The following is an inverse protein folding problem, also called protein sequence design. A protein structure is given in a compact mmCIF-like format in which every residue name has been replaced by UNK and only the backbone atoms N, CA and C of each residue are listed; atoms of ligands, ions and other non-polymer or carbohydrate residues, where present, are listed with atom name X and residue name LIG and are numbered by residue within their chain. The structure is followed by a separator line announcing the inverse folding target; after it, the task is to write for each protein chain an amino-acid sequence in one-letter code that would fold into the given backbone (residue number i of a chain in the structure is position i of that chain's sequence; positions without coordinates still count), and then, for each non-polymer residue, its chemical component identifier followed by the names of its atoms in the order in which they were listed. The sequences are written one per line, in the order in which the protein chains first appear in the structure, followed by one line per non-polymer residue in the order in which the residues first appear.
data_IF_790599239346
#
_entry.id   IF_790599239346
#
_cell.length_a   1.000
_cell.length_b   1.000
_cell.length_c   1.000
_cell.angle_alpha   90.00
_cell.angle_beta   90.00
_cell.angle_gamma   90.00
#
_symmetry.space_group_name_H-M   'P 1'
#
loop_
_entity.id
_entity.type
_entity.pdbx_description
1 polymer ?
#
# COMPACT_ATOMS: atom_id res chain seq x y z
N UNK A 1 30.91 -10.29 -14.44
CA UNK A 1 31.73 -9.16 -13.92
C UNK A 1 31.83 -9.43 -13.03
N UNK A 2 33.82 -9.62 -12.47
CA UNK A 2 34.48 -9.93 -11.70
C UNK A 2 34.99 -8.52 -11.14
N UNK A 3 35.08 -7.85 -10.04
CA UNK A 3 35.96 -7.53 -9.64
C UNK A 3 36.48 -7.28 -8.43
N UNK A 4 38.29 -6.73 -8.45
CA UNK A 4 38.67 -7.67 -7.52
C UNK A 4 38.75 -6.70 -6.10
N UNK A 5 39.16 -6.68 -5.36
CA UNK A 5 39.35 -6.28 -3.77
C UNK A 5 39.09 -4.79 -3.53
N UNK A 6 39.77 -4.11 -4.74
CA UNK A 6 39.62 -2.87 -4.61
C UNK A 6 38.44 -2.18 -5.11
N UNK A 7 38.06 -3.07 -5.96
CA UNK A 7 36.89 -2.79 -6.45
C UNK A 7 36.74 -2.13 -7.70
N UNK A 8 38.02 -2.22 -8.65
CA UNK A 8 38.31 -2.13 -9.92
C UNK A 8 38.19 -3.18 -10.53
N UNK A 9 36.93 -3.06 -11.65
CA UNK A 9 36.58 -3.69 -12.96
C UNK A 9 37.84 -4.12 -13.59
N UNK A 10 37.81 -5.58 -13.23
CA UNK A 10 38.92 -6.37 -13.81
C UNK A 10 38.37 -6.38 -15.27
N UNK A 11 39.31 -5.99 -16.18
CA UNK A 11 38.82 -5.88 -17.67
C UNK A 11 38.69 -7.88 -17.89
N UNK A 12 37.56 -8.59 -18.07
CA UNK A 12 37.55 -10.01 -18.43
C UNK A 12 38.56 -10.27 -19.39
N UNK A 13 40.03 -10.22 -19.21
CA UNK A 13 40.70 -10.88 -20.21
C UNK A 13 40.14 -12.12 -21.02
N UNK A 14 40.03 -11.71 -22.24
CA UNK A 14 39.89 -13.20 -23.64
C UNK A 14 38.46 -13.87 -23.05
N UNK A 15 37.82 -13.68 -23.73
CA UNK A 15 37.01 -14.81 -24.51
C UNK A 15 37.07 -16.11 -24.43
N UNK A 16 37.17 -17.20 -22.96
CA UNK A 16 37.14 -18.31 -22.57
C UNK A 16 36.12 -19.15 -23.57
N UNK A 17 36.53 -19.40 -25.00
CA UNK A 17 35.79 -19.93 -26.15
C UNK A 17 36.68 -20.73 -26.34
N UNK A 18 36.17 -21.92 -26.33
CA UNK A 18 37.07 -22.74 -27.18
C UNK A 18 37.04 -22.66 -28.28
N UNK A 19 38.34 -22.92 -29.01
CA UNK A 19 38.56 -22.55 -30.81
C UNK A 19 37.37 -22.89 -31.34
N UNK A 20 37.04 -22.37 -32.32
CA UNK A 20 35.83 -22.92 -32.83
C UNK A 20 36.52 -23.68 -34.13
N UNK A 21 37.73 -23.15 -34.55
CA UNK A 21 38.61 -23.91 -35.24
C UNK A 21 39.71 -24.32 -34.50
N UNK A 22 40.14 -25.84 -35.24
CA UNK A 22 41.28 -26.79 -34.93
C UNK A 22 42.81 -25.58 -35.07
N UNK A 23 43.66 -25.73 -33.84
CA UNK A 23 44.49 -25.20 -33.88
C UNK A 23 45.29 -25.38 -35.34
N UNK A 24 45.14 -25.28 -36.33
CA UNK A 24 46.08 -25.68 -37.82
C UNK A 24 47.10 -24.58 -38.16
N UNK A 25 48.17 -24.35 -38.94
CA UNK A 25 48.71 -23.64 -39.21
C UNK A 25 47.87 -22.50 -40.66
N UNK A 26 47.00 -23.14 -41.43
CA UNK A 26 46.22 -22.91 -42.12
C UNK A 26 45.32 -22.28 -41.79
N UNK A 27 44.47 -22.07 -40.84
CA UNK A 27 43.47 -21.69 -39.96
C UNK A 27 44.18 -20.26 -39.30
N UNK A 28 45.31 -20.42 -38.90
CA UNK A 28 46.15 -19.06 -38.37
C UNK A 28 46.65 -17.98 -39.08
N UNK A 29 47.03 -19.06 -40.75
CA UNK A 29 47.48 -18.16 -41.76
C UNK A 29 46.02 -17.13 -42.47
N UNK A 30 44.83 -18.06 -42.45
CA UNK A 30 43.51 -17.44 -42.95
C UNK A 30 42.94 -16.19 -41.62
N UNK A 31 42.84 -17.12 -40.66
CA UNK A 31 42.48 -15.55 -39.55
C UNK A 31 43.46 -14.75 -38.90
N UNK A 32 44.38 -14.79 -39.06
CA UNK A 32 45.65 -13.99 -38.67
C UNK A 32 45.85 -12.58 -39.47
N UNK A 33 45.05 -12.22 -40.56
CA UNK A 33 44.23 -10.97 -40.92
C UNK A 33 42.69 -10.60 -40.52
N UNK A 34 41.99 -11.31 -40.02
CA UNK A 34 40.54 -11.07 -39.16
C UNK A 34 40.57 -10.88 -37.88
N UNK A 35 41.79 -10.92 -36.94
CA UNK A 35 42.27 -11.14 -35.56
C UNK A 35 43.01 -10.53 -35.79
N UNK A 36 42.98 -8.86 -35.92
CA UNK A 36 44.67 -8.11 -35.47
C UNK A 36 44.47 -7.67 -34.02
N UNK A 37 43.87 -8.51 -33.10
CA UNK A 37 44.09 -8.21 -32.02
C UNK A 37 44.88 -8.42 -30.81
N UNK A 38 45.25 -10.22 -31.07
CA UNK A 38 45.99 -10.87 -30.58
C UNK A 38 47.50 -10.21 -30.76
N UNK A 39 48.11 -9.56 -31.23
CA UNK A 39 49.50 -8.88 -31.24
C UNK A 39 49.53 -7.19 -29.92
N UNK A 40 49.37 -7.12 -28.78
CA UNK A 40 49.33 -6.13 -28.22
C UNK A 40 50.59 -5.71 -27.80
N UNK A 41 50.75 -4.59 -28.83
CA UNK A 41 51.94 -3.48 -28.65
C UNK A 41 51.43 -3.18 -27.19
N UNK A 42 52.62 -2.31 -27.16
CA UNK A 42 52.65 -1.38 -25.68
C UNK A 42 51.87 0.24 -26.33
N UNK A 43 50.76 0.93 -26.01
CA UNK A 43 50.21 1.94 -26.74
C UNK A 43 49.08 1.20 -27.60
N UNK A 44 49.05 0.43 -28.09
CA UNK A 44 47.47 0.07 -28.79
C UNK A 44 46.19 0.92 -28.09
N UNK A 45 45.26 1.96 -28.82
CA UNK A 45 44.20 2.13 -28.07
C UNK A 45 43.19 0.35 -28.27
N UNK A 46 42.92 -0.10 -26.93
CA UNK A 46 42.08 -0.76 -27.22
C UNK A 46 40.62 -0.41 -27.40
N UNK A 47 39.98 -0.75 -28.47
CA UNK A 47 38.70 -0.48 -29.34
C UNK A 47 37.91 -0.27 -28.55
N UNK A 48 37.39 0.76 -27.81
CA UNK A 48 36.52 1.40 -26.56
C UNK A 48 34.82 1.23 -27.68
N UNK A 49 34.05 0.22 -27.41
CA UNK A 49 32.82 0.04 -28.21
C UNK A 49 32.45 1.60 -28.85
N UNK A 50 31.94 1.68 -30.07
CA UNK A 50 31.52 2.73 -30.29
C UNK A 50 30.56 4.11 -29.69
N UNK A 51 30.59 5.02 -29.54
CA UNK A 51 29.73 5.86 -28.26
C UNK A 51 28.10 5.37 -28.83
N UNK A 52 27.68 5.16 -30.19
CA UNK A 52 26.09 4.62 -30.21
C UNK A 52 25.86 3.60 -29.23
N UNK A 53 26.92 2.75 -29.49
CA UNK A 53 26.51 1.04 -28.99
C UNK A 53 26.74 1.50 -27.58
N UNK A 54 27.34 2.03 -26.89
CA UNK A 54 27.41 2.60 -25.47
C UNK A 54 25.94 3.10 -25.19
N UNK A 55 25.75 3.80 -25.81
CA UNK A 55 24.45 4.56 -25.33
C UNK A 55 23.23 3.89 -25.78
N UNK A 56 23.07 2.97 -26.82
CA UNK A 56 22.07 1.91 -26.98
C UNK A 56 21.67 0.74 -25.78
N UNK A 57 22.74 0.62 -24.99
CA UNK A 57 23.22 -0.42 -24.19
C UNK A 57 22.62 0.28 -22.68
N UNK A 58 22.97 1.20 -22.54
CA UNK A 58 22.63 2.17 -21.60
C UNK A 58 21.45 2.76 -21.41
N UNK A 59 20.58 2.65 -23.06
CA UNK A 59 19.08 2.95 -23.13
C UNK A 59 18.15 1.49 -22.58
N UNK A 60 18.82 0.26 -23.27
CA UNK A 60 18.22 -0.90 -22.79
C UNK A 60 18.54 -1.26 -21.68
N UNK A 61 19.35 -0.90 -21.03
CA UNK A 61 19.51 -1.50 -19.40
C UNK A 61 18.40 -0.37 -18.35
N UNK A 62 18.12 0.36 -19.01
CA UNK A 62 17.52 1.68 -18.28
C UNK A 62 15.79 1.45 -18.47
N UNK A 63 15.59 0.84 -19.77
CA UNK A 63 14.28 0.24 -20.25
C UNK A 63 13.74 -0.59 -19.69
N UNK A 64 14.97 -1.99 -19.16
CA UNK A 64 14.82 -3.22 -18.35
C UNK A 64 14.69 -2.62 -17.09
N UNK A 65 15.48 -1.76 -16.07
CA UNK A 65 15.01 -0.77 -14.90
C UNK A 65 13.43 -0.44 -14.97
N UNK A 66 13.53 0.62 -15.59
CA UNK A 66 11.90 1.03 -15.32
C UNK A 66 11.27 0.33 -15.66
N UNK A 67 10.78 -0.54 -16.73
CA UNK A 67 9.58 -2.47 -16.63
C UNK A 67 9.60 -2.76 -15.40
N UNK A 68 10.88 -3.43 -15.13
CA UNK A 68 10.80 -4.16 -13.38
C UNK A 68 10.48 -3.06 -12.82
N UNK A 69 10.22 -2.13 -12.34
CA UNK A 69 10.08 -0.61 -11.49
C UNK A 69 8.71 -0.85 -11.26
N UNK A 70 8.31 -0.68 -12.90
CA UNK A 70 6.63 -0.79 -13.17
C UNK A 70 6.12 -2.21 -12.47
N UNK A 71 6.41 -3.07 -13.05
CA UNK A 71 5.55 -3.97 -12.63
C UNK A 71 5.72 -4.61 -11.02
N UNK A 72 6.88 -4.29 -10.44
CA UNK A 72 6.20 -4.27 -8.98
C UNK A 72 6.26 -3.46 -8.52
N UNK A 73 5.28 -2.07 -8.72
CA UNK A 73 4.84 -1.14 -8.55
C UNK A 73 2.98 -1.56 -8.13
N UNK A 74 3.03 -2.25 -10.11
CA UNK A 74 1.55 -2.87 -10.11
C UNK A 74 0.87 -3.76 -9.50
N UNK A 75 1.91 -4.96 -9.29
CA UNK A 75 1.72 -6.09 -8.29
C UNK A 75 1.37 -5.44 -6.32
N UNK A 76 2.32 -4.58 -6.07
CA UNK A 76 2.25 -3.90 -5.16
C UNK A 76 0.60 -3.04 -4.91
N UNK A 77 0.18 -2.71 -6.19
CA UNK A 77 -1.19 -1.37 -5.83
C UNK A 77 -2.40 -2.46 -5.84
N UNK A 78 -1.43 -4.07 -6.93
CA UNK A 78 -2.73 -5.28 -6.54
C UNK A 78 -3.28 -5.65 -5.15
N UNK A 79 -2.32 -5.60 -5.09
CA UNK A 79 -2.16 -6.29 -3.18
C UNK A 79 -3.00 -5.15 -2.26
N UNK A 80 -2.64 -4.00 -2.25
CA UNK A 80 -2.83 -3.25 -1.52
C UNK A 80 -4.51 -2.53 -1.82
N UNK A 81 -4.90 -2.98 -3.15
CA UNK A 81 -6.54 -3.02 -3.47
C UNK A 81 -7.37 -3.78 -3.21
N UNK A 82 -6.58 -5.14 -2.28
CA UNK A 82 -7.14 -6.02 -2.15
C UNK A 82 -7.19 -5.86 -0.55
N UNK A 83 -6.57 -5.45 0.05
CA UNK A 83 -6.44 -5.06 1.50
C UNK A 83 -7.12 -3.92 1.77
N UNK A 84 -7.19 -2.87 1.13
CA UNK A 84 -8.43 -2.13 1.59
C UNK A 84 -9.68 -2.43 1.17
N UNK A 85 -10.38 -3.40 0.01
CA UNK A 85 -11.33 -4.10 0.30
C UNK A 85 -11.40 -4.52 1.41
N UNK A 86 -11.19 -5.65 1.66
CA UNK A 86 -10.61 -6.43 2.76
C UNK A 86 -11.21 -5.44 4.02
N UNK A 87 -10.61 -4.46 4.35
CA UNK A 87 -10.32 -3.38 5.50
C UNK A 87 -11.99 -2.72 5.44
N UNK A 88 -12.21 -2.67 4.18
CA UNK A 88 -13.48 -1.57 4.16
C UNK A 88 -14.92 -2.78 4.34
N UNK A 89 -14.93 -3.65 3.81
CA UNK A 89 -15.73 -4.44 3.88
C UNK A 89 -15.62 -5.34 6.19
N UNK A 90 -15.22 -5.33 6.82
CA UNK A 90 -14.48 -5.07 7.68
C UNK A 90 -14.92 -4.09 8.59
N UNK A 91 -14.73 -3.45 8.18
CA UNK A 91 -15.10 -1.98 8.87
C UNK A 91 -16.82 -1.21 8.84
N UNK A 92 -17.24 -2.05 7.58
CA UNK A 92 -18.41 -1.59 7.34
C UNK A 92 -19.51 -2.64 8.13
N UNK A 93 -18.61 -4.22 8.50
CA UNK A 93 -19.55 -4.80 9.54
C UNK A 93 -19.43 -4.53 11.20
N UNK A 94 -18.51 -3.61 11.56
CA UNK A 94 -18.29 -3.02 12.39
C UNK A 94 -18.70 -1.85 12.75
N UNK A 95 -19.53 -1.27 11.76
CA UNK A 95 -20.35 0.24 11.92
C UNK A 95 -21.79 -0.18 12.16
N UNK A 96 -22.19 -1.56 11.47
CA UNK A 96 -23.54 -1.84 11.28
C UNK A 96 -23.65 -2.89 12.45
N UNK A 97 -22.82 -3.14 13.41
CA UNK A 97 -22.51 -3.31 14.77
C UNK A 97 -22.62 -2.44 15.76
N UNK A 98 -22.24 -1.20 15.23
CA UNK A 98 -22.26 -0.18 16.53
C UNK A 98 -23.68 0.02 16.33
N UNK A 99 -23.95 0.52 15.06
CA UNK A 99 -25.52 0.56 14.91
C UNK A 99 -26.72 0.35 15.52
N UNK A 100 -26.41 -1.35 15.90
CA UNK A 100 -27.38 -2.35 16.54
C UNK A 100 -27.17 -2.30 17.84
N UNK A 101 -26.26 -2.27 18.43
CA UNK A 101 -25.37 -1.98 20.10
C UNK A 101 -26.30 -0.71 20.15
N UNK A 102 -26.02 0.61 19.12
CA UNK A 102 -27.28 1.38 19.63
C UNK A 102 -28.29 1.91 19.62
N UNK A 103 -28.94 1.25 18.75
CA UNK A 103 -30.90 0.74 19.24
C UNK A 103 -31.03 0.06 20.22
N UNK A 104 -30.40 -0.91 20.77
CA UNK A 104 -30.68 -2.16 21.78
C UNK A 104 -30.79 -1.31 22.91
N UNK A 105 -28.85 -0.36 23.34
CA UNK A 105 -29.16 0.40 24.21
C UNK A 105 -30.45 1.61 24.63
N UNK A 106 -30.69 2.19 23.31
CA UNK A 106 -31.95 3.34 23.34
C UNK A 106 -33.37 2.42 23.71
N UNK A 107 -33.04 1.19 23.40
CA UNK A 107 -34.22 0.50 23.50
C UNK A 107 -34.37 -0.16 25.23
N UNK A 108 -33.60 -0.25 25.72
CA UNK A 108 -33.24 -0.89 26.77
C UNK A 108 -33.29 0.36 28.02
N UNK A 109 -32.83 1.77 27.56
CA UNK A 109 -33.35 2.74 28.35
C UNK A 109 -34.57 3.13 28.19
N UNK A 110 -35.63 2.82 27.37
CA UNK A 110 -36.82 2.84 27.02
C UNK A 110 -37.35 2.33 28.35
N UNK A 111 -37.03 1.37 28.21
CA UNK A 111 -37.81 -0.04 28.86
C UNK A 111 -37.81 -0.13 30.03
N UNK A 112 -36.29 0.16 30.78
CA UNK A 112 -36.01 0.88 32.30
C UNK A 112 -36.91 2.26 33.13
N UNK A 113 -36.70 3.26 31.76
CA UNK A 113 -37.85 4.01 32.18
C UNK A 113 -39.48 3.84 32.17
N UNK A 114 -39.81 3.19 31.46
CA UNK A 114 -41.44 2.46 31.64
C UNK A 114 -41.65 1.61 33.23
N UNK A 115 -40.38 0.76 33.11
CA UNK A 115 -40.59 -0.02 34.21
C UNK A 115 -40.69 0.82 35.67
N UNK A 116 -39.31 1.78 35.49
CA UNK A 116 -39.36 2.70 36.89
C UNK A 116 -40.92 3.53 36.70
N UNK A 117 -41.64 4.00 35.80
CA UNK A 117 -42.18 4.53 36.02
C UNK A 117 -43.49 3.67 36.63
N UNK A 118 -43.72 1.91 36.10
CA UNK A 118 -44.65 1.66 36.37
C UNK A 118 -44.54 1.12 38.16
N UNK A 119 -42.96 0.76 38.44
CA UNK A 119 -42.46 0.86 40.21
C UNK A 119 -43.21 1.44 41.06
N UNK A 120 -43.01 3.02 40.27
CA UNK A 120 -43.63 3.95 41.16
C UNK A 120 -44.88 4.42 41.46
N UNK A 121 -45.89 3.76 40.12
CA UNK A 121 -47.21 3.75 40.02
C UNK A 121 -47.48 2.91 41.24
N UNK A 122 -47.06 1.94 40.92
CA UNK A 122 -46.98 0.51 42.13
C UNK A 122 -47.10 0.62 43.66
N UNK A 123 -45.73 2.20 43.87
CA UNK A 123 -45.25 2.09 45.42
C UNK A 123 -46.13 3.60 45.80
N UNK A 124 -47.20 4.16 45.02
CA UNK A 124 -47.70 5.17 44.98
C UNK A 124 -48.74 4.81 46.31
N UNK A 125 -48.76 5.61 47.36
CA UNK A 125 -49.31 5.11 48.27
C UNK A 125 -50.57 5.87 48.53
N UNK A 126 -51.52 5.05 48.85
CA UNK A 126 -52.98 5.24 48.61
C UNK A 126 -53.44 6.65 49.21
N UNK A 127 -53.86 7.66 48.58
CA UNK A 127 -54.73 9.07 48.90
C UNK A 127 -55.41 8.60 49.77
N UNK A 128 -55.35 8.97 51.21
CA UNK A 128 -56.28 8.77 52.14
C UNK A 128 -57.08 9.95 51.71
N UNK A 129 -58.51 10.07 51.61
CA UNK A 129 -59.30 11.19 51.27
C UNK A 129 -58.80 12.12 52.87
N UNK A 130 -58.59 13.78 52.66
CA UNK A 130 -58.67 13.95 53.26
C UNK A 130 -59.42 15.58 52.78
N UNK A 131 -61.01 16.17 52.22
CA UNK A 131 -61.51 17.18 51.99
C UNK A 131 -60.98 18.26 52.24
N UNK A 132 -60.16 19.31 51.71
CA UNK A 132 -60.54 20.68 52.37
C UNK A 132 -60.53 21.41 50.81
N UNK A 133 -61.28 22.36 50.29
CA UNK A 133 -61.21 23.31 49.35
C UNK A 133 -59.68 24.28 49.12
N UNK A 134 -59.38 24.74 48.55
CA UNK A 134 -58.99 25.99 48.07
C UNK A 134 -58.96 26.05 46.42
N UNK A 135 -59.66 27.23 45.80
CA UNK A 135 -59.20 27.34 44.39
C UNK A 135 -58.43 28.33 44.17
N UNK A 136 -57.45 27.76 42.95
CA UNK A 136 -57.47 28.69 41.92
C UNK A 136 -57.06 27.93 40.74
N UNK A 137 -57.43 28.42 39.70
CA UNK A 137 -56.95 28.11 38.06
C UNK A 137 -56.42 29.19 37.52
N UNK A 138 -56.10 28.92 36.00
CA UNK A 138 -54.21 29.56 35.86
C UNK A 138 -53.78 30.81 34.96
N UNK A 139 -52.89 30.93 34.92
CA UNK A 139 -52.24 32.06 33.97
C UNK A 139 -51.41 31.10 33.20
N UNK A 140 -51.54 31.07 31.81
CA UNK A 140 -50.97 30.70 30.65
C UNK A 140 -49.84 31.58 30.08
N UNK A 141 -48.82 31.69 29.58
CA UNK A 141 -47.76 31.93 28.92
C UNK A 141 -46.65 31.56 28.17
N UNK A 142 -46.31 31.30 27.43
CA UNK A 142 -45.58 30.73 26.36
C UNK A 142 -44.45 31.87 26.27
N UNK A 143 -43.25 31.24 25.98
CA UNK A 143 -42.06 31.99 25.03
C UNK A 143 -40.41 30.91 25.41
N UNK A 144 -40.44 30.36 23.94
CA UNK A 144 -38.89 29.72 23.88
C UNK A 144 -37.92 30.80 23.78
N UNK A 145 -36.93 30.48 24.52
CA UNK A 145 -36.00 30.93 22.71
C UNK A 145 -34.58 30.30 23.38
N UNK A 146 -33.96 29.74 21.72
CA UNK A 146 -32.65 28.81 21.71
C UNK A 146 -31.82 29.92 22.03
N UNK A 147 -30.91 29.88 22.82
CA UNK A 147 -28.93 29.95 22.44
C UNK A 147 -28.27 29.03 21.96
N UNK A 148 -27.76 29.32 20.65
CA UNK A 148 -26.69 28.50 20.41
C UNK A 148 -25.37 29.10 20.15
N UNK A 149 -24.55 28.61 21.20
CA UNK A 149 -23.17 28.71 20.07
C UNK A 149 -22.53 27.55 20.10
#
# INVERSE_FOLDING_TARGET
MKMDENYNIIPHGVNFQDPIFPDTPENHRMFASLFQFANCTPGTQVHTYTPEWEAQEDSRLLCSTIQKALFEEEERVKTLSQKVRFLEKTNNHLRDKVKNMKRLLRQAKRETKEQTLILKHLHEPHPQQETTQDQSKPLKKVLAKKLKD
#
